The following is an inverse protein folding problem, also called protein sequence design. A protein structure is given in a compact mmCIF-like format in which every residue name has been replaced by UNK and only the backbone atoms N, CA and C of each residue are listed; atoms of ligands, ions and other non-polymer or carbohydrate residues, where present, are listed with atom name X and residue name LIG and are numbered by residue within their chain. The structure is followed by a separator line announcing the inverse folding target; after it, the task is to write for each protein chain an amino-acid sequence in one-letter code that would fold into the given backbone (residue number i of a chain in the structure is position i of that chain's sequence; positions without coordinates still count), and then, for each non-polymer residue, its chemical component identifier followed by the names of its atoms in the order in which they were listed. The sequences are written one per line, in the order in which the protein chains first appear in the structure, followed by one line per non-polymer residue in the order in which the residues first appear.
data_IF_682188946077
#
_entry.id   IF_682188946077
#
_cell.length_a   1.000
_cell.length_b   1.000
_cell.length_c   1.000
_cell.angle_alpha   90.00
_cell.angle_beta   90.00
_cell.angle_gamma   90.00
#
_symmetry.space_group_name_H-M   'P 1'
#
loop_
_entity.id
_entity.type
_entity.pdbx_description
1 polymer ?
#
# COMPACT_ATOMS: atom_id res chain seq x y z
N UNK A 1 19.67 45.55 24.62
CA UNK A 1 18.52 46.69 24.18
C UNK A 1 18.63 47.51 24.87
N UNK A 2 18.31 49.12 24.21
CA UNK A 2 18.16 50.41 24.38
C UNK A 2 16.59 50.49 24.87
N UNK A 3 16.20 51.13 25.46
CA UNK A 3 14.99 51.50 25.84
C UNK A 3 14.35 52.49 24.80
N UNK A 4 12.95 52.46 24.71
CA UNK A 4 12.45 52.88 23.36
C UNK A 4 12.43 54.42 23.98
N UNK A 5 12.72 55.23 22.97
CA UNK A 5 12.78 56.70 22.88
C UNK A 5 10.97 57.39 22.59
N UNK A 6 10.10 57.53 23.04
CA UNK A 6 8.72 57.33 23.04
C UNK A 6 8.49 58.91 22.07
N UNK A 7 9.68 59.77 22.15
CA UNK A 7 9.22 60.78 20.96
C UNK A 7 10.01 60.46 19.16
N UNK A 8 10.45 59.49 19.04
CA UNK A 8 10.99 59.48 18.13
C UNK A 8 9.77 57.68 17.48
N UNK A 9 9.81 57.87 16.21
CA UNK A 9 8.65 57.10 15.52
C UNK A 9 9.69 55.57 15.53
N UNK A 10 8.78 54.35 15.81
CA UNK A 10 9.34 53.07 15.52
C UNK A 10 8.96 52.81 14.09
N UNK A 11 10.52 52.00 13.73
CA UNK A 11 10.62 51.34 12.69
C UNK A 11 10.45 49.44 12.62
N UNK A 12 9.89 48.99 12.09
CA UNK A 12 9.89 47.66 11.87
C UNK A 12 10.36 47.06 10.85
N UNK A 13 11.41 46.23 11.17
CA UNK A 13 12.02 45.57 9.83
C UNK A 13 12.12 43.98 9.94
N UNK A 14 11.41 43.21 8.69
CA UNK A 14 11.41 41.99 8.92
C UNK A 14 12.86 41.07 7.90
N UNK A 15 12.77 39.85 8.45
CA UNK A 15 13.56 39.41 7.63
C UNK A 15 13.01 38.12 7.67
N UNK A 16 13.20 37.42 6.26
CA UNK A 16 12.34 35.25 6.27
C UNK A 16 13.50 34.88 5.83
N UNK A 17 13.86 33.58 6.09
CA UNK A 17 14.11 32.44 5.46
C UNK A 17 13.26 31.07 5.05
N UNK A 18 13.84 30.37 4.40
CA UNK A 18 13.21 28.95 4.23
C UNK A 18 12.70 28.30 5.33
N UNK A 19 13.35 28.48 6.48
CA UNK A 19 13.21 27.61 7.84
C UNK A 19 12.81 29.18 9.05
N UNK A 20 12.94 30.18 8.72
CA UNK A 20 12.44 30.99 10.13
C UNK A 20 11.80 32.53 9.44
N UNK A 21 11.06 33.09 10.55
CA UNK A 21 10.38 34.37 10.39
C UNK A 21 11.50 35.66 11.54
N UNK A 22 12.34 36.41 11.21
CA UNK A 22 12.25 37.30 12.07
C UNK A 22 12.01 38.50 12.21
N UNK A 23 11.91 39.45 13.06
CA UNK A 23 11.19 40.59 13.02
C UNK A 23 12.18 41.43 14.19
N UNK A 24 12.65 42.69 13.30
CA UNK A 24 13.15 43.98 14.47
C UNK A 24 12.55 45.24 14.67
N UNK A 25 12.58 45.90 16.10
CA UNK A 25 11.98 46.74 16.58
C UNK A 25 12.84 47.60 16.93
N UNK A 26 12.91 48.78 15.64
CA UNK A 26 14.32 49.71 15.84
C UNK A 26 13.13 50.97 15.62
N UNK A 27 14.46 52.36 16.10
CA UNK A 27 14.04 53.23 16.30
C UNK A 27 15.34 54.20 15.03
N UNK A 28 15.56 54.80 14.40
CA UNK A 28 16.14 55.78 13.38
C UNK A 28 17.10 56.69 14.49
N UNK A 29 18.08 56.93 14.77
CA UNK A 29 18.57 58.12 15.31
C UNK A 29 20.01 58.22 14.00
N UNK A 30 20.26 59.48 13.95
CA UNK A 30 21.40 59.84 12.75
C UNK A 30 21.36 59.28 11.65
N UNK A 31 20.25 59.06 10.96
CA UNK A 31 20.04 57.87 9.75
C UNK A 31 20.55 56.32 10.00
N UNK A 32 21.03 55.79 11.42
CA UNK A 32 21.36 54.63 11.84
C UNK A 32 19.91 53.93 12.28
N UNK A 33 19.52 52.72 12.47
CA UNK A 33 18.82 51.73 13.04
C UNK A 33 19.22 51.69 14.66
N UNK A 34 18.86 51.86 15.41
CA UNK A 34 18.66 51.16 16.56
C UNK A 34 17.98 50.28 17.26
N UNK A 35 18.36 48.74 17.29
CA UNK A 35 17.32 47.73 17.68
C UNK A 35 16.89 48.00 19.16
N UNK A 36 15.51 47.93 19.26
CA UNK A 36 14.60 48.03 20.02
C UNK A 36 14.45 46.47 21.06
N UNK A 37 14.04 46.04 19.82
CA UNK A 37 13.23 44.45 20.53
C UNK A 37 13.72 44.11 19.26
N UNK A 38 13.60 42.09 19.54
CA UNK A 38 14.05 40.98 18.31
C UNK A 38 13.33 40.41 18.61
N UNK A 39 12.48 39.65 17.66
CA UNK A 39 11.09 38.55 17.86
C UNK A 39 11.72 37.55 16.35
N UNK A 40 12.12 36.60 16.64
CA UNK A 40 11.90 35.19 15.55
C UNK A 40 11.00 34.30 15.84
N UNK A 41 10.78 33.47 14.95
CA UNK A 41 9.87 31.96 14.87
C UNK A 41 10.46 31.56 13.76
N UNK A 42 10.79 29.91 14.03
CA UNK A 42 11.74 29.10 13.16
C UNK A 42 9.80 28.34 12.84
N UNK A 43 9.54 27.78 11.12
CA UNK A 43 8.69 27.68 11.02
C UNK A 43 8.99 25.84 10.97
N UNK A 44 7.72 25.52 11.48
CA UNK A 44 7.17 23.97 11.67
C UNK A 44 7.48 23.20 10.30
N UNK A 45 7.04 22.11 10.26
CA UNK A 45 7.19 21.46 8.84
C UNK A 45 6.68 21.28 7.80
N UNK A 46 4.58 21.74 8.42
CA UNK A 46 3.65 21.65 7.66
C UNK A 46 3.65 23.59 7.39
N UNK A 47 4.22 24.87 7.90
CA UNK A 47 4.35 25.89 7.39
C UNK A 47 5.75 26.07 6.37
N UNK A 48 6.94 25.13 6.59
CA UNK A 48 7.50 25.17 5.35
C UNK A 48 6.55 24.50 3.95
N UNK A 49 6.52 23.74 4.32
CA UNK A 49 5.47 23.03 3.28
C UNK A 49 4.34 23.94 2.51
N UNK A 50 3.34 24.68 3.70
CA UNK A 50 2.66 25.91 3.11
C UNK A 50 3.09 27.37 2.11
N UNK A 51 4.58 27.19 2.32
CA UNK A 51 5.36 27.85 2.15
C UNK A 51 5.90 27.31 0.48
N UNK A 52 6.53 26.61 0.08
CA UNK A 52 6.77 25.85 -0.85
C UNK A 52 5.63 25.46 -2.22
N UNK A 53 4.54 25.63 -1.08
CA UNK A 53 3.18 25.88 -2.26
C UNK A 53 3.10 27.08 -2.86
N UNK A 54 3.15 28.05 -2.03
CA UNK A 54 2.94 29.62 -2.04
C UNK A 54 4.51 30.18 -2.89
N UNK A 55 5.39 29.41 -2.89
CA UNK A 55 6.43 29.72 -3.61
C UNK A 55 6.28 29.39 -5.44
N UNK A 56 5.25 28.61 -5.35
CA UNK A 56 4.55 28.22 -6.91
C UNK A 56 4.02 29.25 -7.48
N UNK A 57 3.49 29.94 -6.36
CA UNK A 57 2.78 31.30 -6.94
C UNK A 57 3.13 32.51 -6.89
N UNK A 58 4.27 32.60 -6.33
CA UNK A 58 5.62 33.61 -6.31
C UNK A 58 6.77 33.56 -7.75
N UNK A 59 7.00 31.60 -8.20
CA UNK A 59 7.58 31.34 -9.24
C UNK A 59 7.35 32.15 -10.18
N UNK A 60 5.91 32.29 -11.24
CA UNK A 60 5.66 32.84 -12.30
C UNK A 60 6.07 34.17 -12.73
N UNK A 61 6.23 35.18 -11.63
CA UNK A 61 6.28 36.35 -11.78
C UNK A 61 7.84 36.72 -11.79
N UNK A 62 8.52 36.16 -11.44
CA UNK A 62 9.86 36.40 -11.86
C UNK A 62 11.07 35.57 -12.27
N UNK A 63 10.25 35.49 -13.30
CA UNK A 63 10.63 34.63 -14.83
C UNK A 63 11.49 35.86 -15.99
N UNK A 64 11.41 37.07 -15.67
CA UNK A 64 12.46 38.52 -16.37
C UNK A 64 13.57 38.64 -14.96
N UNK A 65 13.94 38.22 -14.13
CA UNK A 65 15.42 39.14 -13.26
C UNK A 65 16.25 37.91 -13.44
N UNK A 66 17.23 38.55 -14.78
CA UNK A 66 18.59 38.00 -14.83
C UNK A 66 19.64 38.42 -13.59
N UNK A 67 18.99 38.66 -12.22
CA UNK A 67 19.98 39.65 -11.10
C UNK A 67 20.03 38.05 -10.62
N UNK A 68 20.05 37.11 -10.61
CA UNK A 68 20.00 36.01 -9.54
C UNK A 68 21.15 35.01 -9.46
N UNK A 69 22.21 34.74 -8.11
CA UNK A 69 23.13 34.15 -8.20
C UNK A 69 23.42 32.57 -8.15
N UNK A 70 24.48 32.08 -8.70
CA UNK A 70 24.34 30.55 -9.03
C UNK A 70 23.71 29.42 -7.64
N UNK A 71 23.81 29.89 -6.84
CA UNK A 71 23.17 29.50 -5.50
C UNK A 71 21.67 29.41 -5.37
N UNK A 72 20.72 30.35 -6.18
CA UNK A 72 19.67 30.59 -6.22
C UNK A 72 19.51 30.13 -7.24
N UNK A 73 19.80 29.93 -8.12
CA UNK A 73 19.84 28.88 -9.70
C UNK A 73 19.54 27.39 -9.03
N UNK A 74 20.97 26.69 -8.15
CA UNK A 74 20.84 25.82 -7.60
C UNK A 74 19.39 25.57 -7.04
N UNK A 75 19.22 26.19 -6.13
CA UNK A 75 17.99 25.74 -5.40
C UNK A 75 16.56 25.64 -6.30
N UNK A 76 16.64 26.86 -7.42
CA UNK A 76 15.52 26.66 -8.16
C UNK A 76 14.86 25.65 -9.14
N UNK A 77 17.04 24.37 -9.28
CA UNK A 77 16.40 23.35 -10.01
C UNK A 77 15.61 22.40 -8.93
N UNK A 78 16.34 22.65 -7.40
CA UNK A 78 15.73 21.69 -6.63
C UNK A 78 13.93 21.83 -6.27
N UNK A 79 13.92 22.80 -6.25
CA UNK A 79 12.18 23.24 -6.14
C UNK A 79 11.53 22.75 -7.29
N UNK A 80 12.35 23.07 -8.65
CA UNK A 80 11.42 22.48 -9.66
C UNK A 80 11.37 20.97 -9.55
N UNK A 81 12.55 20.34 -9.22
CA UNK A 81 12.35 18.83 -8.86
C UNK A 81 11.50 18.01 -8.34
N UNK A 82 10.85 18.70 -7.14
CA UNK A 82 10.00 18.15 -6.29
C UNK A 82 8.21 18.94 -6.35
N UNK A 83 7.90 19.24 -7.32
CA UNK A 83 7.04 19.86 -7.63
C UNK A 83 5.52 18.76 -7.85
N UNK A 84 4.50 18.74 -6.79
CA UNK A 84 3.34 17.68 -6.66
C UNK A 84 2.44 17.71 -7.89
N UNK A 85 2.09 16.82 -8.46
CA UNK A 85 1.72 16.23 -9.69
C UNK A 85 0.21 17.28 -9.82
N UNK A 86 -0.45 17.95 -8.64
CA UNK A 86 -1.73 18.91 -8.97
C UNK A 86 -1.10 20.25 -9.19
N UNK A 87 -0.13 20.57 -8.89
CA UNK A 87 0.60 22.37 -9.20
C UNK A 87 -0.06 22.82 -10.11
N UNK A 88 -0.19 22.14 -11.24
CA UNK A 88 -1.57 23.18 -12.24
C UNK A 88 -2.40 23.74 -11.78
N UNK A 89 -3.23 22.57 -10.92
CA UNK A 89 -4.51 22.72 -10.57
C UNK A 89 -4.55 23.96 -9.95
N UNK A 90 -3.67 23.70 -8.68
CA UNK A 90 -3.72 24.73 -7.35
C UNK A 90 -3.60 25.87 -8.53
N UNK A 91 -2.15 26.37 -9.04
CA UNK A 91 -1.96 27.53 -9.93
C UNK A 91 -2.89 27.99 -10.56
N UNK A 92 -3.92 27.23 -11.08
CA UNK A 92 -5.38 28.08 -11.97
C UNK A 92 -6.29 28.33 -10.89
N UNK A 93 -6.39 27.77 -9.83
CA UNK A 93 -7.34 27.60 -8.73
C UNK A 93 -6.91 28.76 -8.02
N UNK A 94 -5.93 29.30 -7.65
CA UNK A 94 -5.26 30.27 -6.62
C UNK A 94 -5.42 31.16 -7.70
N UNK A 95 -4.74 31.72 -8.71
CA UNK A 95 -4.22 32.42 -9.48
C UNK A 95 -4.94 32.69 -10.42
N UNK A 96 -5.53 31.72 -11.24
CA UNK A 96 -6.36 31.63 -12.57
C UNK A 96 -5.01 31.43 -13.54
N UNK A 97 -3.72 30.71 -13.17
CA UNK A 97 -3.30 30.83 -13.46
C UNK A 97 -2.90 29.18 -14.58
N UNK A 98 -2.93 29.03 -15.98
CA UNK A 98 -3.20 28.15 -17.14
C UNK A 98 -1.56 27.65 -17.41
N UNK A 99 -1.25 26.79 -17.40
CA UNK A 99 -0.12 25.78 -17.85
C UNK A 99 0.19 26.27 -19.34
N UNK A 100 1.16 26.67 -19.71
CA UNK A 100 1.28 27.45 -20.92
C UNK A 100 1.74 26.32 -22.47
N UNK A 101 2.01 25.22 -21.39
CA UNK A 101 2.40 23.82 -22.62
C UNK A 101 0.94 23.10 -22.96
N UNK A 102 -0.28 23.40 -22.78
CA UNK A 102 -1.32 22.41 -23.00
C UNK A 102 -1.99 22.85 -24.66
N UNK A 103 -1.80 22.14 -25.39
CA UNK A 103 -2.39 21.54 -26.64
C UNK A 103 -3.70 21.53 -26.80
N UNK A 104 -4.58 21.88 -27.39
CA UNK A 104 -6.17 22.05 -27.18
C UNK A 104 -7.00 21.38 -26.25
N UNK A 105 -7.00 19.63 -27.23
CA UNK A 105 -7.12 18.79 -26.47
C UNK A 105 -7.07 18.77 -24.72
N UNK A 106 -5.67 18.68 -24.29
CA UNK A 106 -5.25 19.13 -23.12
C UNK A 106 -5.84 19.88 -22.49
N UNK A 107 -5.75 20.52 -23.26
CA UNK A 107 -6.52 22.28 -22.08
C UNK A 107 -7.96 22.09 -21.76
N UNK A 108 -8.51 21.37 -22.93
CA UNK A 108 -10.04 20.77 -22.67
C UNK A 108 -10.30 20.22 -21.69
N UNK A 109 -9.25 19.23 -21.74
CA UNK A 109 -9.23 18.45 -20.45
C UNK A 109 -9.10 18.67 -19.40
N UNK A 110 -7.86 19.56 -19.03
CA UNK A 110 -7.27 20.41 -17.73
C UNK A 110 -8.78 20.55 -17.26
N UNK A 111 -9.66 21.67 -17.76
CA UNK A 111 -10.63 22.35 -17.57
C UNK A 111 -11.89 22.14 -17.03
N UNK A 112 -11.99 20.76 -17.58
CA UNK A 112 -12.80 19.88 -17.10
C UNK A 112 -12.37 18.80 -15.78
N UNK A 113 -10.81 18.30 -15.96
CA UNK A 113 -10.77 17.57 -14.55
C UNK A 113 -10.55 18.43 -13.58
N UNK A 114 -10.18 20.28 -13.64
CA UNK A 114 -9.88 21.13 -12.60
C UNK A 114 -11.57 21.32 -11.97
N UNK A 115 -12.59 21.27 -12.12
CA UNK A 115 -13.83 20.94 -11.91
C UNK A 115 -14.38 20.06 -10.91
N UNK A 116 -13.56 19.41 -10.84
CA UNK A 116 -14.06 18.44 -9.77
C UNK A 116 -12.87 18.38 -8.67
N UNK A 117 -11.85 19.22 -8.44
CA UNK A 117 -10.66 20.19 -7.69
C UNK A 117 -11.75 21.24 -6.82
N UNK A 118 -10.86 21.18 -5.86
CA UNK A 118 -11.35 22.32 -4.58
C UNK A 118 -10.44 22.93 -4.03
N UNK A 119 -9.70 23.99 -3.78
CA UNK A 119 -8.52 24.60 -3.34
C UNK A 119 -9.11 25.26 -2.05
N UNK A 120 -8.92 24.99 -1.05
CA UNK A 120 -8.76 25.38 0.18
C UNK A 120 -7.43 25.52 1.15
N UNK A 121 -6.73 26.64 1.30
CA UNK A 121 -5.29 26.76 1.23
C UNK A 121 -4.66 26.45 3.09
N UNK A 122 -3.69 25.27 2.40
CA UNK A 122 -2.89 24.81 1.35
C UNK A 122 -3.45 23.15 0.45
N UNK A 123 -4.16 22.46 1.46
CA UNK A 123 -4.56 21.27 0.82
C UNK A 123 -5.36 21.84 -0.54
N UNK A 124 -5.20 20.70 -1.63
CA UNK A 124 -6.22 20.66 -2.90
C UNK A 124 -7.19 19.30 -2.38
N UNK A 125 -8.38 19.33 -2.54
CA UNK A 125 -9.13 18.62 -2.79
C UNK A 125 -10.04 18.04 -3.54
N UNK A 126 -10.13 16.83 -4.00
CA UNK A 126 -10.82 15.90 -4.97
C UNK A 126 -12.39 15.77 -4.61
N UNK A 127 -13.01 16.13 -5.06
CA UNK A 127 -14.88 15.26 -4.92
C UNK A 127 -14.55 14.18 -5.56
N UNK A 128 -15.01 13.14 -4.99
CA UNK A 128 -15.63 11.78 -5.69
C UNK A 128 -16.75 11.54 -6.00
N UNK A 129 -16.87 10.44 -6.58
CA UNK A 129 -18.08 9.86 -7.49
C UNK A 129 -19.74 9.83 -6.33
N UNK A 130 -18.99 9.86 -4.78
CA UNK A 130 -19.94 9.74 -3.59
C UNK A 130 -19.74 10.89 -3.18
N UNK A 131 -19.36 11.93 -3.78
CA UNK A 131 -19.40 13.68 -3.01
C UNK A 131 -18.59 13.81 -2.20
N UNK A 132 -17.92 12.47 -1.58
CA UNK A 132 -16.79 12.95 -0.31
C UNK A 132 -15.73 13.55 -1.04
N UNK A 133 -15.09 14.81 -0.61
CA UNK A 133 -13.91 15.71 -1.12
C UNK A 133 -13.11 14.65 -0.08
N UNK A 134 -11.72 14.32 -0.44
CA UNK A 134 -10.52 14.02 -0.29
C UNK A 134 -9.05 14.59 -0.68
N UNK A 135 -8.26 14.89 0.41
CA UNK A 135 -7.53 15.44 0.29
C UNK A 135 -6.24 14.90 -0.83
N UNK A 136 -5.69 15.60 -1.62
CA UNK A 136 -4.15 15.34 -2.68
C UNK A 136 -3.33 15.15 -1.79
N UNK A 137 -3.06 13.72 -2.20
CA UNK A 137 -1.52 13.57 -1.70
C UNK A 137 0.09 13.83 -2.40
N UNK A 138 0.88 14.27 -2.03
CA UNK A 138 2.00 14.61 -2.78
C UNK A 138 2.54 12.89 -3.26
N UNK A 139 3.71 12.69 -4.14
CA UNK A 139 4.43 11.65 -4.29
C UNK A 139 5.14 11.35 -3.19
N UNK A 140 5.82 12.31 -2.64
CA UNK A 140 6.48 11.50 -1.08
C UNK A 140 5.66 11.08 0.43
N UNK A 141 4.95 11.72 -0.02
CA UNK A 141 3.74 10.63 1.23
C UNK A 141 3.01 9.65 1.01
N UNK A 142 3.15 9.16 -0.01
CA UNK A 142 2.44 8.17 -0.64
C UNK A 142 2.96 6.90 0.14
N UNK A 143 4.16 6.79 0.11
CA UNK A 143 4.36 5.02 0.47
C UNK A 143 3.92 4.79 1.84
N UNK A 144 5.09 6.27 2.81
CA UNK A 144 4.31 6.25 4.31
C UNK A 144 3.03 6.35 4.72
N UNK A 145 1.79 6.50 3.77
CA UNK A 145 0.55 6.30 3.92
C UNK A 145 -0.07 4.98 3.89
N UNK A 146 0.49 4.56 2.62
CA UNK A 146 0.19 3.10 2.27
C UNK A 146 0.54 2.57 3.12
N UNK A 147 1.89 2.17 3.79
CA UNK A 147 2.58 1.49 4.86
C UNK A 147 2.02 1.39 5.88
N UNK A 148 1.60 2.85 6.55
CA UNK A 148 0.73 3.07 7.73
C UNK A 148 -0.36 2.14 7.66
N UNK A 149 -1.50 2.50 6.63
CA UNK A 149 -2.77 1.53 6.31
C UNK A 149 -3.09 0.53 6.27
N UNK A 150 -1.66 -0.08 5.86
CA UNK A 150 -1.45 -1.61 5.38
C UNK A 150 -0.90 -2.37 7.28
N UNK A 151 -0.09 -1.71 7.70
CA UNK A 151 0.54 -2.50 9.42
C UNK A 151 0.05 -2.24 10.25
N UNK A 152 -1.55 -1.77 10.20
CA UNK A 152 -2.37 -1.43 11.41
C UNK A 152 -2.99 -2.22 12.20
N UNK A 153 -2.58 -2.15 13.44
CA UNK A 153 -2.16 -3.69 14.24
C UNK A 153 -3.59 -4.22 14.62
N UNK A 154 -4.47 -3.32 14.65
CA UNK A 154 -6.38 -3.76 14.83
C UNK A 154 -6.84 -4.55 13.37
N UNK A 155 -6.19 -5.08 12.08
CA UNK A 155 -6.72 -5.43 11.46
C UNK A 155 -6.50 -6.36 10.59
N UNK A 156 -4.97 -7.16 10.65
CA UNK A 156 -4.45 -8.30 10.35
C UNK A 156 -3.51 -7.63 8.68
N UNK A 157 -3.18 -7.97 8.22
CA UNK A 157 -2.24 -7.44 6.76
C UNK A 157 -3.25 -7.67 5.92
N UNK A 158 -3.78 -6.30 5.49
CA UNK A 158 -4.89 -5.79 4.76
C UNK A 158 -4.38 -5.97 2.96
N UNK A 159 -5.12 -6.91 2.96
CA UNK A 159 -5.28 -7.26 1.04
C UNK A 159 -4.94 -5.68 0.41
N UNK A 160 -4.60 -5.39 -0.99
CA UNK A 160 -4.45 -4.56 -1.46
C UNK A 160 -5.68 -3.58 -1.59
N UNK A 161 -7.10 -4.26 -1.93
CA UNK A 161 -8.37 -3.81 -2.20
C UNK A 161 -8.80 -3.60 -0.85
N UNK A 162 -8.74 -3.78 0.10
CA UNK A 162 -8.72 -3.09 1.87
C UNK A 162 -8.13 -2.16 2.11
N UNK A 163 -6.54 -2.20 1.53
CA UNK A 163 -5.62 -0.87 2.10
C UNK A 163 -6.04 0.24 1.26
N UNK A 164 -6.60 0.01 -0.28
CA UNK A 164 -7.05 1.12 -0.93
C UNK A 164 -8.23 1.57 -0.56
N UNK A 165 -9.24 0.81 -0.21
CA UNK A 165 -10.79 1.32 0.29
C UNK A 165 -10.54 2.08 1.87
N UNK A 166 -9.37 1.62 2.60
CA UNK A 166 -9.29 2.59 3.64
C UNK A 166 -9.31 3.63 3.60
N UNK A 167 -7.74 4.01 2.79
CA UNK A 167 -6.97 5.27 1.90
C UNK A 167 -8.14 6.04 1.41
N UNK A 168 -9.10 5.89 0.60
CA UNK A 168 -10.47 6.11 0.35
C UNK A 168 -11.84 6.94 1.58
N UNK A 169 -11.53 6.42 2.21
CA UNK A 169 -12.37 6.25 3.61
C UNK A 169 -11.99 7.17 4.87
N UNK A 170 -10.65 7.23 4.33
CA UNK A 170 -10.02 8.33 5.56
C UNK A 170 -9.82 9.89 4.88
N UNK A 171 -10.20 10.13 3.66
CA UNK A 171 -10.55 11.09 2.60
C UNK A 171 -8.96 11.14 2.22
N UNK A 172 -8.40 10.21 1.28
CA UNK A 172 -7.28 10.53 1.24
C UNK A 172 -7.53 10.15 -0.27
N UNK A 173 -6.53 11.07 -1.52
CA UNK A 173 -6.55 10.98 -3.36
C UNK A 173 -5.27 10.90 -3.85
N UNK A 174 -5.27 10.15 -4.62
CA UNK A 174 -3.79 10.65 -5.45
C UNK A 174 -4.33 9.64 -6.87
N UNK A 175 -3.84 9.78 -8.18
CA UNK A 175 -4.09 9.65 -9.75
C UNK A 175 -4.07 8.15 -9.39
N UNK A 176 -2.96 7.75 -8.83
CA UNK A 176 -2.10 6.08 -9.33
C UNK A 176 -2.26 5.60 -8.21
N UNK A 177 -3.31 5.43 -7.05
CA UNK A 177 -3.67 4.96 -5.80
C UNK A 177 -3.33 3.31 -5.99
N UNK A 178 -4.12 2.80 -6.85
CA UNK A 178 -4.55 1.42 -7.13
C UNK A 178 -2.94 0.93 -7.05
N UNK A 179 -2.36 1.83 -8.24
CA UNK A 179 -1.14 0.89 -8.78
C UNK A 179 0.18 0.98 -7.68
N UNK A 180 0.01 1.80 -6.64
CA UNK A 180 1.00 2.07 -5.49
C UNK A 180 0.76 1.41 -4.60
N UNK A 181 -0.71 0.95 -4.19
CA UNK A 181 -0.74 0.11 -3.30
C UNK A 181 -0.44 -1.38 -3.33
N UNK A 182 -1.00 -1.68 -4.69
CA UNK A 182 -0.68 -2.73 -5.61
C UNK A 182 0.85 -3.06 -5.20
N UNK A 183 1.46 -1.97 -5.97
CA UNK A 183 3.04 -2.69 -6.14
C UNK A 183 3.83 -2.48 -4.40
N UNK A 184 3.09 -1.57 -3.33
CA UNK A 184 3.68 -1.93 -2.21
C UNK A 184 3.34 -3.26 -1.39
N UNK A 185 2.05 -3.59 -1.84
CA UNK A 185 1.54 -4.73 -0.92
C UNK A 185 2.08 -6.14 -1.73
N UNK A 186 2.89 -6.29 -2.71
CA UNK A 186 3.02 -7.33 -3.67
C UNK A 186 4.76 -7.30 -2.86
N UNK A 187 5.25 -6.27 -2.60
CA UNK A 187 6.79 -6.29 -2.33
C UNK A 187 6.48 -6.89 -0.81
N UNK A 188 5.58 -6.60 -0.28
CA UNK A 188 5.62 -6.94 1.13
C UNK A 188 5.88 -8.18 1.52
N UNK A 189 7.22 -8.94 2.28
CA UNK A 189 7.66 -10.19 2.62
C UNK A 189 6.36 -10.84 3.22
N UNK A 190 5.67 -10.60 4.45
CA UNK A 190 4.87 -10.84 5.40
C UNK A 190 3.86 -11.51 4.65
N UNK A 191 3.24 -10.65 3.91
CA UNK A 191 2.39 -10.52 3.00
C UNK A 191 2.48 -12.04 1.99
N UNK A 192 3.72 -12.81 1.31
CA UNK A 192 4.14 -13.37 0.35
C UNK A 192 3.66 -14.56 1.13
N UNK A 193 4.44 -14.79 2.39
CA UNK A 193 4.13 -15.82 3.10
C UNK A 193 2.88 -16.60 3.61
N UNK A 194 2.13 -15.57 3.82
CA UNK A 194 0.89 -15.67 4.13
C UNK A 194 -0.80 -15.50 3.52
N UNK A 195 -0.06 -15.51 1.87
CA UNK A 195 -1.16 -15.60 0.98
C UNK A 195 -1.48 -16.86 0.61
N UNK A 196 -2.84 -16.77 0.09
CA UNK A 196 -3.36 -18.14 -0.48
C UNK A 196 -2.73 -18.75 -1.35
N UNK A 197 -2.47 -19.62 -1.56
CA UNK A 197 -1.74 -20.17 -2.82
C UNK A 197 -3.17 -19.93 -3.92
N UNK A 198 -2.81 -19.64 -5.13
CA UNK A 198 -3.81 -19.97 -6.60
C UNK A 198 -3.97 -20.44 -6.95
N UNK A 199 -4.71 -20.49 -7.76
CA UNK A 199 -5.09 -22.13 -8.98
C UNK A 199 -4.15 -21.67 -10.49
N UNK A 200 -3.01 -21.08 -10.27
CA UNK A 200 -1.97 -20.67 -10.87
C UNK A 200 -1.21 -21.83 -10.27
N UNK A 201 -0.94 -22.53 -9.02
CA UNK A 201 -0.30 -22.67 -8.10
C UNK A 201 -0.72 -24.01 -8.13
N UNK A 202 -1.57 -24.65 -8.58
CA UNK A 202 -2.32 -25.76 -8.45
C UNK A 202 -1.72 -26.42 -9.27
N UNK A 203 -1.10 -27.89 -9.14
CA UNK A 203 -0.12 -28.83 -10.05
C UNK A 203 -1.67 -29.57 -10.88
N UNK A 204 -0.99 -29.78 -12.17
CA UNK A 204 -2.26 -30.11 -13.33
C UNK A 204 -2.23 -31.56 -12.85
N UNK A 205 -3.52 -31.60 -12.65
CA UNK A 205 -3.78 -33.39 -12.44
C UNK A 205 -3.96 -34.34 -13.63
N UNK A 206 -2.95 -35.03 -13.51
CA UNK A 206 -3.05 -35.90 -15.01
C UNK A 206 -3.75 -37.73 -14.62
N UNK A 207 -4.82 -37.57 -15.01
CA UNK A 207 -5.27 -38.90 -15.06
C UNK A 207 -4.53 -40.25 -14.95
N UNK A 208 -4.31 -40.88 -14.14
CA UNK A 208 -3.77 -42.42 -14.03
C UNK A 208 -4.29 -43.31 -15.25
N UNK A 209 -3.51 -43.56 -16.26
CA UNK A 209 -3.98 -44.27 -17.63
C UNK A 209 -3.70 -46.09 -16.75
N UNK A 210 -5.47 -46.28 -16.33
CA UNK A 210 -5.37 -48.06 -16.44
C UNK A 210 -5.38 -48.71 -17.46
N UNK A 211 -4.54 -49.95 -17.94
CA UNK A 211 -4.69 -49.99 -19.24
C UNK A 211 -4.94 -51.81 -18.73
N UNK A 212 -4.88 -52.39 -17.80
CA UNK A 212 -5.43 -53.41 -17.16
C UNK A 212 -5.58 -53.62 -16.11
N UNK A 213 -7.04 -54.82 -15.64
CA UNK A 213 -7.33 -54.91 -14.27
C UNK A 213 -6.40 -54.80 -12.82
N UNK A 214 -6.16 -53.95 -12.06
CA UNK A 214 -5.07 -54.04 -11.14
C UNK A 214 -3.89 -53.36 -11.32
N UNK A 215 -3.64 -52.94 -12.51
CA UNK A 215 -2.79 -51.44 -12.85
C UNK A 215 -2.17 -51.01 -11.48
N UNK A 216 -2.90 -50.26 -10.90
CA UNK A 216 -3.15 -49.02 -9.98
C UNK A 216 -4.13 -49.74 -8.71
N UNK A 217 -4.08 -49.32 -7.86
CA UNK A 217 -4.65 -49.75 -6.77
C UNK A 217 -4.45 -48.67 -5.51
N UNK A 218 -5.73 -47.54 -4.59
CA UNK A 218 -5.35 -46.77 -3.74
C UNK A 218 -6.07 -47.35 -2.72
N UNK A 219 -4.86 -47.16 -1.36
CA UNK A 219 -5.76 -47.99 0.05
C UNK A 219 -5.40 -46.36 0.53
N UNK A 220 -6.70 -46.08 1.23
CA UNK A 220 -6.58 -44.70 2.14
C UNK A 220 -7.42 -45.48 3.75
N UNK A 221 -7.08 -44.90 4.72
CA UNK A 221 -6.91 -45.08 5.78
C UNK A 221 -8.05 -44.16 6.35
N UNK A 222 -9.28 -44.72 6.61
CA UNK A 222 -10.01 -43.88 7.27
C UNK A 222 -9.99 -43.78 8.93
N UNK A 223 -9.89 -42.59 9.33
CA UNK A 223 -10.30 -42.64 11.12
C UNK A 223 -10.19 -41.52 11.80
N UNK A 224 -10.02 -41.24 12.89
CA UNK A 224 -10.07 -42.25 13.70
C UNK A 224 -11.87 -42.38 14.25
N UNK A 225 -11.64 -44.07 14.19
CA UNK A 225 -13.17 -44.21 14.30
C UNK A 225 -13.50 -44.88 15.89
N UNK A 226 -14.37 -44.62 16.42
CA UNK A 226 -14.66 -45.35 18.08
C UNK A 226 -14.45 -46.61 18.10
N UNK A 227 -13.72 -47.49 18.96
CA UNK A 227 -13.48 -48.50 19.26
C UNK A 227 -14.37 -49.51 19.17
N UNK A 228 -14.06 -50.54 18.58
CA UNK A 228 -14.80 -51.75 18.99
C UNK A 228 -14.17 -53.23 19.48
N UNK A 229 -15.12 -53.89 19.70
CA UNK A 229 -14.83 -55.39 20.50
C UNK A 229 -13.53 -56.30 19.43
N UNK A 230 -13.43 -55.59 18.41
CA UNK A 230 -12.45 -56.44 17.24
C UNK A 230 -11.08 -55.66 17.11
N UNK A 231 -11.31 -53.97 17.85
CA UNK A 231 -10.07 -53.31 17.21
C UNK A 231 -9.89 -52.72 18.36
N UNK A 232 -9.42 -52.56 20.01
CA UNK A 232 -9.07 -51.81 20.96
C UNK A 232 -8.14 -50.36 20.74
N UNK A 233 -8.59 -49.53 21.15
CA UNK A 233 -7.69 -48.58 21.14
C UNK A 233 -6.09 -48.51 21.03
N UNK A 234 -5.25 -48.94 20.07
CA UNK A 234 -3.78 -48.85 20.65
C UNK A 234 -2.91 -48.03 20.70
N UNK A 235 -2.39 -47.77 21.52
CA UNK A 235 -1.82 -46.04 21.89
C UNK A 235 -1.05 -45.72 20.34
N UNK A 236 -0.31 -44.66 20.62
CA UNK A 236 0.19 -44.03 19.42
C UNK A 236 1.34 -44.79 19.08
N UNK A 237 2.64 -45.04 19.96
CA UNK A 237 3.50 -45.58 20.01
C UNK A 237 3.89 -46.47 19.04
N UNK A 238 2.88 -47.37 19.15
CA UNK A 238 2.98 -48.50 18.18
C UNK A 238 2.22 -48.65 16.50
N UNK A 239 1.82 -47.50 16.65
CA UNK A 239 1.38 -47.63 15.27
C UNK A 239 1.90 -46.58 14.04
N UNK A 240 3.12 -46.93 14.33
CA UNK A 240 4.16 -46.91 13.12
C UNK A 240 5.04 -48.48 12.75
N UNK A 241 3.99 -48.74 11.62
CA UNK A 241 5.08 -49.51 10.53
C UNK A 241 6.26 -48.25 9.76
N UNK A 242 7.40 -48.48 10.28
CA UNK A 242 8.29 -47.22 9.50
C UNK A 242 8.30 -47.74 8.28
N UNK A 243 9.08 -46.95 7.50
CA UNK A 243 9.07 -46.59 6.22
C UNK A 243 10.23 -47.91 5.50
N UNK A 244 10.90 -48.56 6.36
CA UNK A 244 12.12 -49.23 6.38
C UNK A 244 11.36 -51.10 6.65
N UNK A 245 10.23 -51.09 7.06
CA UNK A 245 9.49 -52.47 7.66
C UNK A 245 8.83 -52.73 7.02
N UNK A 246 7.97 -51.52 5.84
CA UNK A 246 6.99 -51.86 4.73
C UNK A 246 8.10 -52.03 3.67
N UNK A 247 9.36 -51.45 3.14
CA UNK A 247 9.70 -51.62 2.30
C UNK A 247 10.56 -53.26 1.95
N UNK A 248 10.60 -53.70 3.49
CA UNK A 248 11.02 -55.09 3.51
C UNK A 248 10.41 -55.98 3.03
N UNK A 249 9.34 -56.20 3.08
CA UNK A 249 7.63 -56.85 2.97
C UNK A 249 7.80 -57.01 1.60
N UNK A 250 8.43 -55.99 0.45
CA UNK A 250 7.94 -55.89 -1.32
C UNK A 250 8.84 -56.49 -1.69
N UNK A 251 8.76 -57.59 -2.64
CA UNK A 251 9.72 -58.40 -3.10
C UNK A 251 9.36 -57.71 -4.81
N UNK A 252 8.77 -56.66 -5.04
CA UNK A 252 8.69 -55.80 -6.06
C UNK A 252 8.76 -54.20 -5.73
N UNK A 253 9.35 -53.35 -6.77
CA UNK A 253 9.57 -51.65 -6.02
C UNK A 253 7.94 -51.23 -6.83
N UNK A 254 7.30 -50.68 -5.63
CA UNK A 254 6.68 -49.84 -5.84
C UNK A 254 6.66 -48.31 -6.07
N UNK A 255 5.99 -47.21 -6.45
CA UNK A 255 6.75 -46.15 -6.96
C UNK A 255 5.70 -44.80 -5.45
N UNK A 256 6.58 -44.65 -4.71
CA UNK A 256 5.84 -43.58 -3.36
C UNK A 256 5.85 -42.68 -4.50
N UNK A 257 4.17 -41.82 -3.39
CA UNK A 257 3.70 -40.82 -3.78
C UNK A 257 4.47 -39.78 -2.61
N UNK A 258 4.50 -38.16 -3.00
CA UNK A 258 5.24 -37.16 -2.46
C UNK A 258 4.57 -37.17 -1.20
N UNK A 259 4.94 -36.90 0.24
CA UNK A 259 5.02 -36.65 0.92
C UNK A 259 3.64 -34.92 1.18
N UNK A 260 2.82 -35.04 1.65
CA UNK A 260 1.89 -34.02 2.28
C UNK A 260 1.22 -33.93 0.79
N UNK A 261 0.69 -34.20 -0.39
CA UNK A 261 -0.24 -34.08 -1.60
C UNK A 261 -1.40 -35.26 -1.60
N UNK A 262 -2.14 -35.09 -0.71
CA UNK A 262 -3.54 -36.28 -0.69
C UNK A 262 -4.44 -35.36 -2.34
N UNK A 263 -4.10 -36.11 -3.24
CA UNK A 263 -5.07 -35.81 -4.14
C UNK A 263 -4.72 -36.70 -5.47
N UNK A 264 -5.10 -38.06 -5.88
CA UNK A 264 -6.37 -38.26 -6.50
C UNK A 264 -7.09 -39.49 -5.57
N UNK A 265 -7.90 -38.88 -5.00
CA UNK A 265 -9.04 -40.29 -4.44
C UNK A 265 -10.54 -38.90 -4.15
N UNK A 266 -10.75 -38.77 -5.55
CA UNK A 266 -12.51 -38.20 -5.70
C UNK A 266 -13.41 -38.82 -6.01
N UNK A 267 -13.54 -40.18 -5.76
CA UNK A 267 -14.16 -41.24 -6.18
C UNK A 267 -14.57 -41.90 -4.52
N UNK A 268 -15.52 -41.35 -4.30
CA UNK A 268 -16.34 -42.44 -3.05
C UNK A 268 -18.09 -41.81 -2.67
N UNK A 269 -18.80 -42.14 -3.65
CA UNK A 269 -20.09 -42.09 -3.39
C UNK A 269 -20.79 -42.44 -1.61
N UNK A 270 -21.95 -41.20 -0.98
CA UNK A 270 -22.11 -41.60 -0.05
C UNK A 270 -23.56 -42.60 -0.71
N UNK A 271 -23.84 -43.76 0.28
CA UNK A 271 -24.59 -43.56 1.37
C UNK A 271 -25.44 -45.17 1.81
N UNK A 272 -26.15 -45.20 3.16
CA UNK A 272 -27.08 -46.10 3.28
C UNK A 272 -26.60 -47.65 3.45
N UNK A 273 -27.22 -47.70 4.51
CA UNK A 273 -26.71 -48.39 6.09
C UNK A 273 -27.42 -50.04 5.38
N UNK A 274 -26.79 -51.14 5.80
CA UNK A 274 -27.27 -52.50 5.58
C UNK A 274 -26.50 -53.43 6.98
N UNK A 275 -27.51 -53.79 8.23
CA UNK A 275 -26.25 -54.67 9.33
C UNK A 275 -26.03 -55.98 8.40
N UNK A 276 -25.25 -56.54 8.66
CA UNK A 276 -24.45 -57.44 8.59
C UNK A 276 -22.85 -57.97 8.61
N UNK A 277 -22.21 -58.73 9.74
CA UNK A 277 -21.01 -58.68 10.08
C UNK A 277 -20.41 -59.81 9.54
N UNK A 278 -19.14 -59.28 9.11
CA UNK A 278 -17.88 -60.01 9.12
C UNK A 278 -16.96 -59.15 7.89
N UNK A 279 -15.66 -59.06 8.49
CA UNK A 279 -14.25 -58.51 7.79
C UNK A 279 -14.00 -58.88 6.85
N UNK A 280 -14.74 -58.28 5.60
CA UNK A 280 -14.45 -58.61 4.17
C UNK A 280 -13.62 -57.43 3.46
N UNK A 281 -12.87 -57.38 2.94
CA UNK A 281 -11.89 -56.63 2.11
C UNK A 281 -13.33 -56.30 1.00
N UNK A 282 -13.39 -54.84 0.50
CA UNK A 282 -14.24 -54.39 -0.45
C UNK A 282 -13.70 -53.84 -1.47
N UNK A 283 -13.50 -54.74 -2.27
CA UNK A 283 -13.57 -54.34 -4.11
C UNK A 283 -14.51 -53.86 -4.78
N UNK A 284 -14.84 -52.99 -4.78
CA UNK A 284 -15.70 -52.41 -5.51
C UNK A 284 -15.38 -52.51 -6.86
N UNK A 285 -16.45 -53.41 -7.54
CA UNK A 285 -16.22 -54.14 -9.01
C UNK A 285 -17.22 -53.08 -9.52
N UNK A 286 -17.40 -51.82 -10.65
CA UNK A 286 -18.31 -51.32 -11.15
C UNK A 286 -18.24 -51.86 -12.67
N UNK A 287 -19.30 -52.56 -12.53
CA UNK A 287 -19.83 -53.17 -13.92
C UNK A 287 -20.06 -52.31 -14.89
N UNK A 288 -19.69 -51.59 -16.15
CA UNK A 288 -19.96 -50.97 -16.99
C UNK A 288 -21.22 -51.47 -17.68
#
# INVERSE_FOLDING_TARGET
MKPPDWSEPFEIMCDASDYAVGVVLGQRKDKQLHSIYYASRTLDAAQQRKRNYLLLIARLETIEDDSLGPHEHFQKSLAVSNVPWYADFVNYLAADIVPPDLDYHRKKKFFNDVRNFYWDEPPLFKRGKDGIFRRCIPEEEVKSIIEHCHSAPYGGHASTSKTYAKILQVGLFWPTMWRNVHACIVKYDRCQRTGNISRHDEMPLRNIQEVELFDVWGIDFMGPFPPSSLHPNVPDEERHETDEEYDRREQYPVPHVSPHHPSPSHTAPSSSSFAGYTPGFYITEEMA
#
